data_IF_946694362915
#
_entry.id   IF_946694362915
#
_cell.length_a   1.000
_cell.length_b   1.000
_cell.length_c   1.000
_cell.angle_alpha   90.00
_cell.angle_beta   90.00
_cell.angle_gamma   90.00
#
_symmetry.space_group_name_H-M   'P 1'
#
loop_
_entity.id
_entity.type
_entity.pdbx_description
1 polymer ?
#
# COMPACT_ATOMS: atom_id res chain seq x y z
N UNK A 1 -37.20 15.33 6.64
CA UNK A 1 -35.98 14.86 5.84
C UNK A 1 -36.22 13.60 5.21
N UNK A 2 -36.30 13.58 3.41
CA UNK A 2 -36.42 13.17 2.98
C UNK A 2 -35.99 11.47 2.70
N UNK A 3 -36.11 10.65 3.65
CA UNK A 3 -35.61 9.08 3.26
C UNK A 3 -35.18 9.04 1.71
N UNK A 4 -36.15 9.06 0.64
CA UNK A 4 -35.12 9.00 -0.92
C UNK A 4 -33.89 9.83 -0.88
N UNK A 5 -33.25 10.82 -0.19
CA UNK A 5 -32.05 11.18 -0.13
C UNK A 5 -31.11 10.26 0.47
N UNK A 6 -31.30 9.50 1.76
CA UNK A 6 -30.69 8.62 2.33
C UNK A 6 -30.41 7.62 1.36
N UNK A 7 -31.14 6.68 0.93
CA UNK A 7 -31.19 5.56 -0.26
C UNK A 7 -30.29 6.19 -1.67
N UNK A 8 -30.62 7.31 -1.91
CA UNK A 8 -29.49 7.85 -2.79
C UNK A 8 -28.33 7.55 -2.30
N UNK A 9 -27.58 8.20 -1.64
CA UNK A 9 -26.62 8.20 -0.81
C UNK A 9 -26.35 6.66 -0.52
N UNK A 10 -26.52 5.43 -0.47
CA UNK A 10 -26.10 4.30 -0.11
C UNK A 10 -26.30 3.77 -1.35
N UNK A 11 -26.94 4.33 -2.65
CA UNK A 11 -26.95 3.74 -3.83
C UNK A 11 -25.73 4.91 -5.04
N UNK A 12 -24.96 5.53 -4.49
CA UNK A 12 -23.71 6.19 -5.09
C UNK A 12 -22.68 5.42 -4.87
N UNK A 13 -22.61 4.39 -5.66
CA UNK A 13 -21.60 2.98 -6.30
C UNK A 13 -20.42 2.89 -4.93
N UNK A 14 -20.24 1.66 -5.03
CA UNK A 14 -20.16 0.66 -5.95
C UNK A 14 -19.88 0.89 -7.26
N UNK A 15 -18.91 2.45 -7.55
CA UNK A 15 -18.35 2.28 -8.55
C UNK A 15 -17.33 1.42 -8.46
N UNK A 16 -17.69 0.30 -9.62
CA UNK A 16 -16.94 -1.12 -9.78
C UNK A 16 -15.41 -0.33 -10.47
N UNK A 17 -14.93 0.82 -9.70
CA UNK A 17 -13.36 1.28 -10.22
C UNK A 17 -12.87 0.58 -9.52
N UNK A 18 -11.89 -0.23 -10.59
CA UNK A 18 -11.17 -1.40 -10.19
C UNK A 18 -10.24 -0.81 -9.23
N UNK A 19 -10.14 -1.23 -7.51
CA UNK A 19 -9.48 -0.69 -6.83
C UNK A 19 -7.77 -1.41 -7.35
N UNK A 20 -6.87 0.03 -7.84
CA UNK A 20 -5.71 -0.15 -8.10
C UNK A 20 -4.69 0.07 -7.17
N UNK A 21 -3.89 -1.29 -7.52
CA UNK A 21 -3.07 -1.05 -6.31
C UNK A 21 -2.00 -0.11 -5.89
N UNK A 22 -2.04 0.60 -4.91
CA UNK A 22 -1.39 2.19 -4.99
C UNK A 22 0.10 1.74 -5.66
N UNK A 23 1.05 0.67 -5.87
CA UNK A 23 2.19 0.54 -5.98
C UNK A 23 1.82 -0.78 -6.89
N UNK A 24 2.62 -1.30 -8.43
CA UNK A 24 2.62 -2.14 -8.88
C UNK A 24 3.90 -3.31 -8.10
N UNK A 25 3.99 -4.38 -8.59
CA UNK A 25 4.56 -5.35 -7.99
C UNK A 25 6.08 -4.78 -7.86
N UNK A 26 6.45 -4.43 -9.24
CA UNK A 26 8.05 -4.19 -9.23
C UNK A 26 8.31 -2.43 -8.50
N UNK A 27 7.20 -1.66 -8.09
CA UNK A 27 7.37 -0.68 -7.44
C UNK A 27 7.72 -0.76 -6.12
N UNK A 28 6.65 -1.86 -5.79
CA UNK A 28 6.78 -2.18 -4.18
C UNK A 28 8.48 -2.96 -3.96
N UNK A 29 8.86 -3.47 -5.24
CA UNK A 29 10.09 -4.46 -4.39
C UNK A 29 11.33 -3.37 -4.95
N UNK A 30 10.97 -2.41 -5.99
CA UNK A 30 12.36 -1.17 -5.88
C UNK A 30 12.19 -0.59 -3.95
N UNK A 31 10.70 -0.39 -3.59
CA UNK A 31 10.61 0.45 -2.38
C UNK A 31 11.20 -0.70 -1.19
N UNK A 32 11.43 -1.83 -1.40
CA UNK A 32 11.89 -3.08 -0.51
C UNK A 32 13.43 -2.67 -0.61
N UNK A 33 13.79 -2.29 -2.05
CA UNK A 33 15.26 -2.79 -2.25
C UNK A 33 16.22 -1.55 -1.28
N UNK A 34 14.89 -0.38 -1.71
CA UNK A 34 15.54 1.34 -1.17
C UNK A 34 15.63 1.25 0.15
N UNK A 35 14.51 0.60 0.60
CA UNK A 35 14.49 0.36 2.21
C UNK A 35 15.49 -0.36 2.91
N UNK A 36 15.95 -0.94 2.25
CA UNK A 36 16.87 -1.94 2.97
C UNK A 36 18.53 -1.30 2.80
N UNK A 37 18.50 -0.57 1.64
CA UNK A 37 20.01 0.51 1.43
C UNK A 37 19.96 1.75 2.50
N UNK A 38 18.73 1.90 2.86
CA UNK A 38 18.41 3.26 3.86
C UNK A 38 18.74 1.87 5.17
N UNK A 39 18.73 1.01 5.39
CA UNK A 39 18.94 0.35 6.93
C UNK A 39 20.58 0.53 7.15
N UNK A 40 20.70 0.07 5.79
CA UNK A 40 22.21 -0.05 5.98
C UNK A 40 23.72 1.08 5.98
N UNK A 41 22.74 2.38 5.95
CA UNK A 41 23.40 3.34 5.95
C UNK A 41 23.29 3.97 7.61
N UNK A 42 22.65 3.33 8.50
CA UNK A 42 22.92 3.27 9.62
C UNK A 42 22.34 4.22 10.10
N UNK A 43 21.66 5.47 9.63
CA UNK A 43 20.99 6.80 10.00
C UNK A 43 20.08 6.58 10.90
N UNK A 44 19.36 7.82 11.54
CA UNK A 44 18.37 8.32 12.64
C UNK A 44 16.61 7.13 11.81
N UNK A 45 16.81 6.94 10.33
CA UNK A 45 15.86 6.35 9.83
C UNK A 45 15.64 5.03 9.62
N UNK A 46 17.05 4.52 9.89
CA UNK A 46 17.27 3.12 9.89
C UNK A 46 16.26 1.81 10.43
N UNK A 47 16.07 2.00 11.78
CA UNK A 47 15.19 1.24 12.42
C UNK A 47 13.61 1.30 11.65
N UNK A 48 13.30 2.23 11.36
CA UNK A 48 11.96 2.33 10.54
C UNK A 48 11.98 1.95 9.52
N UNK A 49 13.09 2.07 8.66
CA UNK A 49 13.30 1.57 7.36
C UNK A 49 13.28 0.20 7.26
N UNK A 50 14.01 -0.80 8.11
CA UNK A 50 13.80 -2.41 8.39
C UNK A 50 12.69 -2.66 8.97
N UNK A 51 12.15 -2.12 9.63
CA UNK A 51 10.20 -1.94 10.17
C UNK A 51 9.62 -1.95 8.78
N UNK A 52 9.81 -1.18 7.79
CA UNK A 52 8.65 -1.04 7.07
C UNK A 52 9.00 -2.06 5.61
N UNK A 53 10.34 -2.24 5.44
CA UNK A 53 10.93 -3.38 4.11
C UNK A 53 10.63 -4.81 4.67
N UNK A 54 10.65 -5.26 6.01
CA UNK A 54 10.28 -6.48 6.82
C UNK A 54 8.71 -6.55 6.43
N UNK A 55 7.73 -5.62 6.41
CA UNK A 55 7.08 -5.67 6.78
C UNK A 55 6.03 -5.60 4.91
N UNK A 56 6.63 -4.91 4.23
CA UNK A 56 5.89 -5.03 2.38
C UNK A 56 6.38 -6.41 2.06
N UNK A 57 8.00 -6.64 2.54
CA UNK A 57 8.11 -8.17 1.71
C UNK A 57 7.54 -9.63 2.36
N UNK A 58 6.55 -9.35 3.42
CA UNK A 58 5.77 -10.46 3.75
C UNK A 58 4.69 -10.10 3.04
N UNK A 59 4.56 -9.18 2.30
CA UNK A 59 2.77 -9.18 1.66
C UNK A 59 2.99 -9.35 -0.07
N UNK A 60 4.60 -9.07 -0.33
CA UNK A 60 4.85 -9.55 -1.76
C UNK A 60 4.40 -10.79 -2.30
N UNK A 61 3.81 -10.90 -3.40
CA UNK A 61 3.36 -12.47 -3.84
C UNK A 61 4.77 -13.46 -4.08
N UNK A 62 5.00 -14.43 -3.52
CA UNK A 62 6.46 -14.64 -3.65
C UNK A 62 6.57 -14.50 -5.30
N UNK A 63 7.57 -14.77 -6.02
CA UNK A 63 8.31 -14.69 -7.33
C UNK A 63 7.84 -15.85 -8.13
N UNK A 64 6.94 -16.05 -9.13
CA UNK A 64 6.39 -17.15 -9.72
C UNK A 64 7.28 -17.11 -10.85
#
# INVERSE_FOLDING_TARGET
>A
MDDRLLGMIDNVGDVDEERMPLLTLREAQAAVELLQLLTDSNGDGAFAARHLAGNLARRLPAEG
#
